data_IF_564902904135
#
_entry.id   IF_564902904135
#
_cell.length_a   1.000
_cell.length_b   1.000
_cell.length_c   1.000
_cell.angle_alpha   90.00
_cell.angle_beta   90.00
_cell.angle_gamma   90.00
#
_symmetry.space_group_name_H-M   'P 1'
#
loop_
_entity.id
_entity.type
_entity.pdbx_description
1 polymer ?
#
# COMPACT_ATOMS: atom_id res chain seq x y z
N UNK A 1 -18.10 18.72 -1.60
CA UNK A 1 -18.24 17.88 -3.03
C UNK A 1 -19.06 17.35 -3.20
N UNK A 2 -19.85 18.28 -4.40
CA UNK A 2 -21.01 17.67 -5.29
C UNK A 2 -20.24 16.97 -6.49
N UNK A 3 -21.02 16.23 -7.11
CA UNK A 3 -20.51 15.56 -8.31
C UNK A 3 -19.92 16.53 -9.58
N UNK A 4 -20.61 17.35 -9.61
CA UNK A 4 -19.51 18.34 -10.50
C UNK A 4 -18.74 19.25 -9.79
N UNK A 5 -18.71 19.07 -8.59
CA UNK A 5 -17.13 20.23 -7.84
C UNK A 5 -16.25 18.84 -8.18
N UNK A 6 -16.57 17.68 -7.73
CA UNK A 6 -15.53 16.61 -8.29
C UNK A 6 -15.20 16.50 -9.70
N UNK A 7 -15.72 16.40 -10.29
CA UNK A 7 -15.79 16.17 -11.89
C UNK A 7 -14.84 17.72 -12.34
N UNK A 8 -14.94 18.57 -12.14
CA UNK A 8 -14.35 19.68 -12.31
C UNK A 8 -12.84 19.60 -11.63
N UNK A 9 -12.73 19.34 -10.50
CA UNK A 9 -11.39 18.97 -9.83
C UNK A 9 -10.65 18.09 -10.72
N UNK A 10 -11.01 16.96 -10.28
CA UNK A 10 -10.64 15.77 -11.16
C UNK A 10 -10.02 16.14 -12.82
N UNK A 11 -10.70 16.66 -13.70
CA UNK A 11 -10.29 17.32 -14.84
C UNK A 11 -9.36 18.18 -15.27
N UNK A 12 -9.22 18.68 -13.89
CA UNK A 12 -7.95 20.15 -13.90
C UNK A 12 -6.68 19.31 -13.46
N UNK A 13 -6.73 17.62 -12.99
CA UNK A 13 -5.55 17.29 -12.45
C UNK A 13 -5.11 16.35 -13.44
N UNK A 14 -5.75 16.09 -14.78
CA UNK A 14 -5.45 14.88 -15.81
C UNK A 14 -4.80 15.50 -16.95
N UNK A 15 -3.73 14.83 -17.72
CA UNK A 15 -3.89 15.84 -19.19
C UNK A 15 -4.57 16.27 -19.95
N UNK A 16 -4.40 17.43 -20.62
CA UNK A 16 -5.86 17.56 -21.40
C UNK A 16 -6.92 16.58 -22.35
N UNK A 17 -5.92 15.72 -23.09
CA UNK A 17 -6.26 14.67 -23.59
C UNK A 17 -6.99 13.71 -23.09
N UNK A 18 -6.60 13.65 -21.74
CA UNK A 18 -7.83 12.47 -21.07
C UNK A 18 -8.26 13.34 -19.86
N UNK A 19 -8.76 14.63 -19.94
CA UNK A 19 -9.74 15.65 -19.56
C UNK A 19 -10.62 16.08 -20.62
N UNK A 20 -10.30 15.89 -22.06
CA UNK A 20 -11.39 15.79 -23.00
C UNK A 20 -12.29 14.77 -23.52
N UNK A 21 -11.59 13.52 -22.87
CA UNK A 21 -12.06 11.88 -23.04
C UNK A 21 -13.14 11.86 -21.93
N UNK A 22 -12.74 12.41 -20.58
CA UNK A 22 -13.58 12.41 -19.72
C UNK A 22 -14.99 12.08 -19.80
N UNK A 23 -15.82 11.14 -19.92
CA UNK A 23 -16.72 10.67 -19.54
C UNK A 23 -17.47 10.79 -17.69
N UNK A 24 -18.64 11.47 -17.55
CA UNK A 24 -18.94 12.15 -16.46
C UNK A 24 -20.24 11.35 -16.05
N UNK A 25 -20.45 11.19 -15.14
CA UNK A 25 -21.91 10.81 -14.51
C UNK A 25 -22.07 11.44 -12.91
N UNK A 26 -23.34 11.00 -12.11
CA UNK A 26 -23.90 10.58 -10.74
C UNK A 26 -23.08 9.86 -10.28
N UNK A 27 -22.99 10.42 -9.28
CA UNK A 27 -21.86 9.26 -7.75
C UNK A 27 -22.57 7.89 -7.55
N UNK A 28 -22.38 6.72 -7.66
CA UNK A 28 -22.89 6.00 -6.99
C UNK A 28 -22.43 5.99 -5.05
N UNK A 29 -21.62 6.09 -5.12
CA UNK A 29 -20.60 6.03 -3.85
C UNK A 29 -20.01 7.47 -3.11
N UNK A 30 -19.57 7.97 -2.45
CA UNK A 30 -18.82 8.77 -2.19
C UNK A 30 -18.05 8.95 -0.50
N UNK A 31 -16.59 9.02 -0.50
CA UNK A 31 -16.57 9.07 1.06
C UNK A 31 -15.29 9.37 0.84
N UNK A 32 -14.53 10.06 2.15
CA UNK A 32 -13.12 10.43 1.95
C UNK A 32 -12.15 9.35 2.92
N UNK A 33 -11.46 8.70 2.86
CA UNK A 33 -10.60 8.15 3.29
C UNK A 33 -9.15 8.76 3.54
N UNK A 34 -8.83 9.15 4.91
CA UNK A 34 -7.72 9.40 5.83
C UNK A 34 -6.65 8.25 4.95
N UNK A 35 -5.07 9.04 4.62
CA UNK A 35 -4.07 8.10 4.57
C UNK A 35 -3.35 7.63 5.67
N UNK A 36 -3.17 6.50 6.08
CA UNK A 36 -2.53 6.23 7.37
C UNK A 36 -1.36 5.11 6.99
N UNK A 37 -0.44 4.99 7.75
CA UNK A 37 0.34 4.10 7.74
C UNK A 37 0.38 3.63 9.78
N UNK A 38 -0.04 2.32 9.79
CA UNK A 38 -0.20 1.66 11.28
C UNK A 38 0.65 0.07 10.62
N UNK A 39 1.39 -0.16 11.37
CA UNK A 39 1.75 -1.27 12.03
C UNK A 39 2.01 -2.02 13.73
N UNK A 40 1.63 -2.99 13.84
CA UNK A 40 1.82 -3.76 15.03
C UNK A 40 2.96 -4.62 15.09
N UNK A 41 3.55 -4.23 16.70
CA UNK A 41 4.65 -5.38 16.88
C UNK A 41 4.54 -5.95 18.40
N UNK A 42 4.41 -7.22 18.23
CA UNK A 42 4.28 -8.15 17.28
C UNK A 42 2.62 -8.62 17.17
N UNK A 43 2.41 -8.98 16.15
CA UNK A 43 1.56 -9.52 15.54
C UNK A 43 0.50 -10.54 16.06
N UNK A 44 1.50 -10.98 17.31
CA UNK A 44 0.47 -12.18 18.29
C UNK A 44 0.39 -11.92 19.70
N UNK A 45 -0.33 -12.06 20.16
CA UNK A 45 -0.31 -12.29 22.16
C UNK A 45 -0.42 -13.92 22.36
N UNK A 46 0.27 -14.90 22.68
CA UNK A 46 -0.22 -16.31 23.18
C UNK A 46 -0.98 -16.74 22.14
N UNK A 47 -2.29 -16.78 22.26
CA UNK A 47 -2.61 -17.94 21.56
C UNK A 47 -3.54 -16.61 20.13
N UNK A 48 -3.26 -15.56 20.58
CA UNK A 48 -3.83 -14.76 19.86
C UNK A 48 -3.25 -14.01 18.89
N UNK A 49 -3.76 -13.77 17.27
CA UNK A 49 -2.78 -13.74 16.10
C UNK A 49 -3.28 -12.78 15.12
N UNK A 50 -2.63 -11.38 14.98
CA UNK A 50 -3.49 -10.32 13.95
C UNK A 50 -3.46 -10.65 12.42
N UNK A 51 -3.68 -10.46 11.69
CA UNK A 51 -3.92 -10.19 10.42
C UNK A 51 -4.81 -9.11 9.72
N UNK A 52 -4.30 -8.83 8.71
CA UNK A 52 -5.03 -8.03 7.96
C UNK A 52 -4.83 -6.07 8.84
N UNK A 53 -6.21 -5.35 8.61
CA UNK A 53 -6.23 -4.32 9.40
C UNK A 53 -5.99 -4.20 10.60
N UNK A 54 -6.22 -5.40 11.76
CA UNK A 54 -5.94 -5.81 12.59
C UNK A 54 -4.80 -5.74 12.92
N UNK A 55 -3.72 -5.73 12.14
CA UNK A 55 -2.74 -5.73 12.62
C UNK A 55 -1.34 -4.49 11.97
N UNK A 56 -2.10 -4.23 10.81
CA UNK A 56 -1.50 -2.98 9.81
C UNK A 56 -2.76 -2.24 8.26
N UNK A 57 -2.00 -1.25 8.70
CA UNK A 57 -2.74 -0.11 7.73
C UNK A 57 -2.34 0.48 6.62
N UNK A 58 -1.74 0.23 5.50
CA UNK A 58 -1.35 1.24 4.57
C UNK A 58 -1.75 2.21 3.55
N UNK A 59 -1.13 3.35 3.55
CA UNK A 59 -2.07 4.77 2.28
C UNK A 59 -2.36 3.46 0.92
N UNK A 60 -3.83 3.68 0.74
CA UNK A 60 -4.26 3.91 -0.48
C UNK A 60 -3.78 3.35 -2.01
N UNK A 61 -2.66 4.13 -1.98
CA UNK A 61 -1.70 4.65 -2.99
C UNK A 61 -0.71 3.78 -3.30
N UNK A 62 -0.29 2.64 -2.62
CA UNK A 62 0.13 1.21 -2.92
C UNK A 62 -0.81 0.13 -3.48
N UNK A 63 -2.23 -0.06 -3.15
CA UNK A 63 -3.19 -0.60 -3.58
C UNK A 63 -2.72 -1.70 -2.65
N UNK A 64 -2.30 -1.96 -1.50
CA UNK A 64 -1.42 -3.37 -0.85
C UNK A 64 -2.61 -4.09 0.18
N UNK A 65 -3.37 -3.33 0.86
CA UNK A 65 -3.72 -3.34 2.27
C UNK A 65 -4.48 -4.99 2.33
N UNK A 66 -5.74 -5.11 1.29
CA UNK A 66 -6.27 -6.68 0.99
C UNK A 66 -4.96 -7.84 0.80
N UNK A 67 -3.81 -7.08 -0.62
CA UNK A 67 -2.73 -8.08 -0.52
C UNK A 67 -1.92 -8.69 0.59
N UNK A 68 -1.73 -8.18 1.80
CA UNK A 68 -0.96 -7.93 2.58
C UNK A 68 -2.18 -8.81 3.80
N UNK A 69 -2.97 -8.63 3.80
CA UNK A 69 -4.13 -9.53 4.20
C UNK A 69 -4.03 -10.75 4.02
N UNK A 70 -4.09 -11.01 2.80
CA UNK A 70 -4.04 -12.20 2.11
C UNK A 70 -2.98 -13.10 2.45
N UNK A 71 -1.53 -12.10 2.35
CA UNK A 71 -0.35 -12.54 2.73
C UNK A 71 -0.39 -13.40 4.20
N UNK A 72 -0.70 -12.33 4.95
CA UNK A 72 -0.87 -13.17 6.59
C UNK A 72 -1.67 -14.03 6.44
N UNK A 73 -2.46 -13.64 6.07
CA UNK A 73 -3.44 -15.39 5.98
C UNK A 73 -2.58 -16.53 6.10
N UNK A 74 -2.20 -16.78 4.40
CA UNK A 74 -0.99 -17.78 4.35
C UNK A 74 0.27 -18.07 5.06
N UNK A 75 0.65 -17.33 5.92
CA UNK A 75 1.48 -17.41 6.91
C UNK A 75 1.11 -17.73 7.91
N UNK A 76 -0.36 -17.37 8.69
CA UNK A 76 -0.71 -17.90 9.47
C UNK A 76 -1.48 -19.18 9.46
N UNK A 77 -1.98 -19.67 8.00
CA UNK A 77 -2.50 -21.36 7.63
C UNK A 77 -1.28 -21.94 7.98
N UNK A 78 0.09 -21.74 7.23
CA UNK A 78 1.22 -22.74 8.04
C UNK A 78 1.68 -22.68 9.64
N UNK A 79 1.80 -21.71 9.75
CA UNK A 79 2.26 -21.83 11.28
C UNK A 79 1.15 -22.53 12.45
N UNK A 80 -0.77 -22.30 12.03
CA UNK A 80 -1.85 -23.15 12.51
C UNK A 80 -1.22 -24.69 12.13
N UNK A 81 -1.09 -25.43 11.23
CA UNK A 81 -1.23 -26.19 10.66
C UNK A 81 0.32 -27.12 11.42
N UNK A 82 1.41 -26.41 11.45
CA UNK A 82 2.30 -26.72 12.08
C UNK A 82 2.76 -27.16 13.79
N UNK A 83 1.76 -26.32 14.19
CA UNK A 83 1.29 -26.22 15.42
C UNK A 83 0.43 -26.96 15.62
N UNK A 84 -0.78 -27.48 15.04
CA UNK A 84 -1.74 -28.34 14.98
C UNK A 84 -1.10 -30.01 15.14
N UNK A 85 -0.16 -29.89 13.88
CA UNK A 85 -0.02 -30.97 13.25
C UNK A 85 1.25 -31.87 13.69
N UNK A 86 2.29 -31.11 13.93
CA UNK A 86 3.55 -31.14 14.37
C UNK A 86 3.89 -30.97 15.91
N UNK A 87 2.85 -30.43 16.47
CA UNK A 87 3.38 -29.64 17.68
C UNK A 87 4.38 -28.52 17.70
N UNK A 88 4.40 -27.64 16.94
CA UNK A 88 5.41 -27.01 16.80
C UNK A 88 4.83 -25.53 17.32
N UNK A 89 5.34 -25.24 18.80
CA UNK A 89 4.78 -24.39 19.26
C UNK A 89 5.53 -22.79 18.76
N UNK A 90 7.53 -22.88 17.98
CA UNK A 90 7.93 -21.93 17.67
C UNK A 90 7.12 -21.10 15.99
N UNK A 91 6.40 -22.17 15.44
CA UNK A 91 5.64 -21.67 14.17
C UNK A 91 5.01 -20.51 14.49
N UNK A 92 4.21 -20.79 15.68
CA UNK A 92 3.39 -19.62 16.14
C UNK A 92 3.85 -17.84 16.14
N UNK A 93 5.49 -18.11 16.89
CA UNK A 93 6.34 -17.17 16.80
C UNK A 93 6.64 -16.51 15.57
N UNK A 94 7.47 -17.37 14.55
CA UNK A 94 7.46 -17.33 13.17
C UNK A 94 6.93 -16.80 12.71
N UNK A 95 5.24 -16.71 12.80
CA UNK A 95 4.10 -16.66 11.89
C UNK A 95 4.59 -14.63 11.77
N UNK A 96 4.44 -14.24 13.11
CA UNK A 96 4.86 -12.49 13.27
C UNK A 96 6.24 -12.44 12.74
N UNK A 97 7.10 -13.04 12.85
CA UNK A 97 8.43 -12.70 11.98
C UNK A 97 8.42 -12.77 10.28
N UNK A 98 7.61 -13.77 9.75
CA UNK A 98 7.73 -13.78 8.27
C UNK A 98 6.55 -12.70 7.88
N UNK A 99 5.46 -12.56 8.59
CA UNK A 99 4.55 -11.38 8.43
C UNK A 99 4.96 -9.96 8.23
N UNK A 100 6.05 -9.60 9.06
CA UNK A 100 6.61 -8.35 9.18
C UNK A 100 7.33 -7.71 8.15
N UNK A 101 8.29 -9.18 8.09
CA UNK A 101 9.25 -8.62 6.85
C UNK A 101 8.95 -8.87 5.79
N UNK A 102 7.63 -8.78 5.63
CA UNK A 102 6.78 -8.66 3.96
C UNK A 102 5.69 -7.19 4.05
N UNK A 103 5.51 -7.16 5.31
CA UNK A 103 4.33 -6.11 5.80
C UNK A 103 5.24 -4.43 5.73
N UNK A 104 6.85 -4.66 6.09
CA UNK A 104 7.30 -3.66 6.07
C UNK A 104 8.08 -3.09 4.73
N UNK A 105 8.02 -4.05 4.32
CA UNK A 105 8.82 -3.97 2.58
C UNK A 105 7.66 -3.03 2.04
N UNK A 106 6.43 -3.86 2.02
CA UNK A 106 5.22 -3.04 1.39
C UNK A 106 4.52 -1.50 2.03
N UNK A 107 5.19 -1.50 3.51
CA UNK A 107 4.56 -0.21 3.95
C UNK A 107 5.83 0.60 3.64
N UNK A 108 7.24 0.85 3.23
CA UNK A 108 8.20 1.15 2.69
C UNK A 108 7.57 2.00 1.12
N UNK A 109 7.50 0.43 0.28
CA UNK A 109 6.61 1.49 -0.87
C UNK A 109 5.76 1.98 -0.85
N UNK A 110 4.71 1.83 -0.11
CA UNK A 110 3.54 2.35 -0.04
C UNK A 110 3.49 4.13 -0.10
N UNK A 111 4.43 4.15 1.11
CA UNK A 111 4.90 5.37 1.97
C UNK A 111 5.49 6.13 0.94
N UNK A 112 6.47 5.29 0.05
CA UNK A 112 7.94 6.21 -0.33
C UNK A 112 6.69 6.75 -1.94
N UNK A 113 5.72 5.84 -2.26
CA UNK A 113 4.88 5.97 -3.85
C UNK A 113 3.99 7.25 -3.00
N UNK A 114 3.12 7.20 -1.85
CA UNK A 114 2.57 8.64 -1.28
C UNK A 114 3.77 9.49 -1.56
N UNK A 115 4.64 9.42 -0.90
CA UNK A 115 5.41 11.02 -0.95
C UNK A 115 5.48 11.27 -2.00
N UNK A 116 6.15 10.81 -3.14
CA UNK A 116 6.34 10.98 -4.34
C UNK A 116 5.06 11.62 -5.60
N UNK A 117 3.71 10.86 -4.99
CA UNK A 117 2.44 11.78 -5.94
C UNK A 117 1.67 12.56 -5.27
N UNK A 118 1.72 12.74 -3.98
CA UNK A 118 0.89 13.60 -3.14
C UNK A 118 1.71 15.52 -3.12
N UNK A 119 0.92 16.14 -2.70
CA UNK A 119 1.24 17.48 -2.20
C UNK A 119 0.65 17.88 -0.88
N UNK A 120 2.17 17.30 0.00
CA UNK A 120 1.65 17.20 1.21
C UNK A 120 2.22 19.16 2.22
N UNK A 121 3.15 19.83 1.31
CA UNK A 121 3.31 21.10 1.47
C UNK A 121 3.90 21.63 0.42
N UNK A 122 4.21 22.99 0.62
CA UNK A 122 4.70 23.63 -0.87
C UNK A 122 5.86 23.92 -0.66
N UNK A 123 7.03 22.87 -0.33
CA UNK A 123 7.99 23.37 -0.58
C UNK A 123 8.65 23.21 -2.08
N UNK A 124 9.59 23.99 -2.12
CA UNK A 124 9.59 23.79 -3.58
C UNK A 124 11.12 23.18 -4.15
N UNK A 125 12.01 22.60 -2.59
CA UNK A 125 12.90 21.93 -2.72
C UNK A 125 12.47 20.12 -2.60
N UNK A 126 11.50 20.28 -2.10
CA UNK A 126 10.82 18.93 -2.05
C UNK A 126 9.95 18.61 -3.22
N UNK A 127 9.17 19.78 -4.23
CA UNK A 127 8.74 19.38 -5.50
C UNK A 127 9.88 18.87 -6.35
N UNK A 128 11.16 19.73 -6.14
CA UNK A 128 12.23 19.47 -6.84
C UNK A 128 12.55 18.05 -6.91
N UNK A 129 12.95 17.33 -5.71
CA UNK A 129 13.21 16.21 -5.59
C UNK A 129 11.96 15.02 -5.99
N UNK A 130 10.93 15.75 -5.81
CA UNK A 130 9.63 14.27 -6.57
C UNK A 130 10.17 14.77 -7.63
N UNK A 131 10.09 15.79 -8.46
CA UNK A 131 10.35 15.52 -10.49
C UNK A 131 11.28 14.26 -10.71
N UNK A 132 12.74 15.04 -9.51
CA UNK A 132 13.74 14.18 -10.41
C UNK A 132 13.32 12.56 -9.84
N UNK A 133 12.88 12.75 -8.61
CA UNK A 133 12.78 11.10 -8.46
C UNK A 133 11.44 10.48 -10.13
N UNK A 134 10.41 11.06 -9.69
CA UNK A 134 9.57 10.70 -10.91
C UNK A 134 10.29 10.73 -12.61
N UNK A 135 11.28 10.89 -12.95
CA UNK A 135 12.32 11.29 -14.03
C UNK A 135 12.94 9.91 -13.86
N UNK A 136 13.29 9.69 -12.76
CA UNK A 136 14.79 8.97 -12.60
C UNK A 136 13.70 7.01 -13.00
N UNK A 137 12.32 7.49 -12.37
CA UNK A 137 11.68 5.86 -12.44
C UNK A 137 10.99 5.80 -13.52
N UNK A 138 10.80 6.55 -14.49
CA UNK A 138 10.60 6.64 -15.90
C UNK A 138 11.27 6.33 -16.61
N UNK A 139 12.68 6.61 -16.66
CA UNK A 139 13.37 7.14 -17.81
C UNK A 139 14.95 5.61 -17.71
N UNK A 140 14.88 5.38 -16.46
CA UNK A 140 15.63 4.30 -15.90
C UNK A 140 15.05 3.08 -16.03
N UNK A 141 15.84 2.12 -16.43
CA UNK A 141 15.39 0.44 -16.58
C UNK A 141 15.58 0.05 -14.89
N UNK A 142 16.46 0.44 -14.39
CA UNK A 142 16.72 -0.30 -13.07
C UNK A 142 15.83 0.43 -12.08
N UNK A 143 15.00 2.15 -12.36
CA UNK A 143 13.90 2.21 -11.16
C UNK A 143 12.27 1.99 -12.45
N UNK A 144 12.65 1.67 -13.12
CA UNK A 144 10.80 0.92 -13.65
C UNK A 144 10.93 -0.25 -12.99
N UNK A 145 12.47 -1.03 -12.86
CA UNK A 145 11.85 -2.51 -12.13
C UNK A 145 11.29 -2.50 -10.75
N UNK A 146 11.90 -1.65 -10.28
CA UNK A 146 11.85 -0.79 -8.71
C UNK A 146 10.41 -1.15 -8.52
N UNK A 147 9.73 -0.35 -9.65
CA UNK A 147 8.52 0.15 -8.82
C UNK A 147 7.70 -1.05 -9.66
N UNK A 148 8.12 -1.61 -10.24
CA UNK A 148 7.13 -2.96 -11.08
C UNK A 148 7.09 -3.83 -10.15
N UNK A 149 8.33 -4.61 -9.69
CA UNK A 149 8.05 -6.06 -8.76
C UNK A 149 7.44 -4.82 -7.73
N UNK A 150 7.82 -4.38 -6.91
CA UNK A 150 7.42 -3.96 -5.48
C UNK A 150 5.34 -3.91 -5.88
N UNK A 151 5.46 -3.28 -7.12
CA UNK A 151 4.12 -2.96 -7.50
C UNK A 151 2.87 -4.64 -7.80
N UNK A 152 3.61 -5.61 -8.64
CA UNK A 152 2.67 -6.42 -8.98
C UNK A 152 3.13 -7.68 -7.25
N UNK A 153 3.86 -7.22 -6.29
CA UNK A 153 3.94 -7.30 -4.86
C UNK A 153 5.11 -8.26 -5.10
N UNK A 154 6.10 -8.50 -3.90
CA UNK A 154 6.86 -9.50 -3.38
C UNK A 154 6.89 -10.92 -3.41
N UNK A 155 7.60 -11.45 -3.71
CA UNK A 155 7.54 -13.28 -2.76
C UNK A 155 6.95 -13.47 -1.76
N UNK A 156 6.19 -14.55 -1.70
CA UNK A 156 5.98 -14.95 -0.21
C UNK A 156 6.59 -15.95 0.25
#
# INVERSE_FOLDING_TARGET
>A
WSDDAFWDEFRRRLPPEMAESLETGPSIEKSIAPLRSFVAEPMRFGRLMLAGDAAHVVPPTGAKGLNLAASDIHYMYDAILAFCGDHDEAALDEYSRRALDRVWKTERFSWWLTNLTHRFNDDAFEQRMKEAELAYITTSDAGRRMVAENYVGLPL
#
